data_IF_864260264112
#
_entry.id   IF_864260264112
#
_cell.length_a   1.000
_cell.length_b   1.000
_cell.length_c   1.000
_cell.angle_alpha   90.00
_cell.angle_beta   90.00
_cell.angle_gamma   90.00
#
_symmetry.space_group_name_H-M   'P 1'
#
loop_
_entity.id
_entity.type
_entity.pdbx_description
1 polymer ?
#
# COMPACT_ATOMS: atom_id res chain seq x y z
N UNK A 1 -11.39 -20.16 5.06
CA UNK A 1 -10.55 -19.50 3.90
C UNK A 1 -9.70 -18.27 4.40
N UNK A 2 -8.59 -18.31 4.08
CA UNK A 2 -7.27 -17.19 4.22
C UNK A 2 -8.04 -15.89 3.99
N UNK A 3 -7.27 -14.43 4.98
CA UNK A 3 -7.55 -13.22 4.32
C UNK A 3 -7.03 -12.80 2.43
N UNK A 4 -6.07 -14.00 2.66
CA UNK A 4 -5.41 -13.43 1.44
C UNK A 4 -6.51 -13.98 -0.25
N UNK A 5 -6.52 -15.19 0.35
CA UNK A 5 -7.60 -16.06 -0.44
C UNK A 5 -9.24 -14.83 -0.51
N UNK A 6 -9.63 -14.20 0.06
CA UNK A 6 -10.57 -13.05 0.36
C UNK A 6 -10.55 -11.98 -0.53
N UNK A 7 -9.10 -11.43 -0.30
CA UNK A 7 -8.42 -10.37 -1.02
C UNK A 7 -8.70 -10.67 -2.51
N UNK A 8 -8.20 -11.74 -2.89
CA UNK A 8 -8.23 -12.20 -4.13
C UNK A 8 -9.48 -12.61 -5.08
N UNK A 9 -10.45 -12.69 -4.34
CA UNK A 9 -11.81 -13.21 -4.78
C UNK A 9 -12.40 -11.63 -4.85
N UNK A 10 -11.97 -10.59 -4.19
CA UNK A 10 -12.61 -9.53 -4.02
C UNK A 10 -12.46 -8.72 -4.81
N UNK A 11 -11.18 -8.48 -5.17
CA UNK A 11 -10.14 -7.98 -6.31
C UNK A 11 -10.52 -8.43 -7.22
N UNK A 12 -10.64 -9.65 -7.82
CA UNK A 12 -11.19 -10.05 -9.26
C UNK A 12 -12.98 -9.57 -8.99
N UNK A 13 -13.86 -10.10 -8.23
CA UNK A 13 -14.96 -9.43 -8.45
C UNK A 13 -14.72 -7.76 -8.71
N UNK A 14 -14.18 -7.13 -8.22
CA UNK A 14 -14.29 -5.64 -8.74
C UNK A 14 -13.73 -5.43 -9.81
N UNK A 15 -12.90 -6.38 -10.35
CA UNK A 15 -11.95 -6.06 -12.00
C UNK A 15 -12.78 -6.65 -12.98
N UNK A 16 -13.73 -7.67 -12.61
CA UNK A 16 -14.16 -8.61 -13.35
C UNK A 16 -13.33 -9.59 -13.97
N UNK A 17 -12.50 -10.32 -13.50
CA UNK A 17 -11.33 -10.26 -14.24
C UNK A 17 -10.15 -11.32 -12.96
N UNK A 18 -9.78 -12.31 -13.38
CA UNK A 18 -8.74 -13.24 -12.06
C UNK A 18 -8.21 -12.16 -11.76
N UNK A 19 -7.59 -11.89 -10.24
CA UNK A 19 -6.51 -11.49 -9.76
C UNK A 19 -5.51 -12.64 -9.17
N UNK A 20 -4.17 -12.86 -9.29
CA UNK A 20 -3.40 -13.81 -9.04
C UNK A 20 -2.35 -13.29 -8.42
N UNK A 21 -2.03 -12.31 -8.32
CA UNK A 21 -1.48 -11.08 -7.09
C UNK A 21 -1.70 -9.82 -6.06
N UNK A 22 -1.62 -10.27 -5.35
CA UNK A 22 -2.48 -8.83 -4.75
C UNK A 22 -1.53 -7.98 -3.55
N UNK A 23 -0.64 -6.93 -3.58
CA UNK A 23 0.01 -6.23 -2.46
C UNK A 23 -1.07 -5.64 -1.71
N UNK A 24 -0.51 -5.21 -0.51
CA UNK A 24 -1.37 -4.37 0.52
C UNK A 24 -0.07 -3.16 0.39
N UNK A 25 -0.63 -1.76 0.53
CA UNK A 25 0.77 -1.03 -0.04
C UNK A 25 -0.27 0.06 1.07
N UNK A 26 0.87 1.73 1.52
CA UNK A 26 0.02 2.46 2.31
C UNK A 26 0.31 3.75 1.77
N UNK A 27 -0.96 4.74 1.32
CA UNK A 27 -0.41 5.97 1.11
C UNK A 27 -0.63 6.94 2.33
N UNK A 28 0.55 7.76 2.82
CA UNK A 28 -0.06 8.91 3.43
C UNK A 28 -0.20 10.04 3.24
N UNK A 29 -1.80 10.57 3.86
CA UNK A 29 -1.93 11.99 3.24
C UNK A 29 -1.19 13.06 3.36
N UNK A 30 -1.03 14.47 2.50
CA UNK A 30 -0.18 15.02 2.43
C UNK A 30 -0.16 15.91 4.47
N UNK A 31 -1.62 15.96 4.85
CA UNK A 31 -1.78 16.32 5.77
C UNK A 31 -0.66 15.71 6.98
N UNK A 32 -0.65 14.60 6.62
CA UNK A 32 -0.19 13.32 7.47
C UNK A 32 0.81 13.77 8.46
N UNK A 33 1.80 14.69 8.13
CA UNK A 33 2.82 15.06 8.54
C UNK A 33 3.01 16.57 9.20
N UNK A 34 2.33 17.40 8.81
CA UNK A 34 1.88 18.60 9.70
C UNK A 34 0.96 18.05 11.16
N UNK A 35 -0.07 16.94 11.13
CA UNK A 35 -0.97 16.34 11.83
C UNK A 35 0.20 16.05 13.10
N UNK A 36 1.23 14.89 12.60
CA UNK A 36 2.04 14.21 13.46
C UNK A 36 3.03 15.24 14.55
N UNK A 37 3.53 16.42 13.78
CA UNK A 37 4.23 17.43 14.46
C UNK A 37 2.97 17.97 15.26
N UNK A 38 1.83 18.31 15.14
CA UNK A 38 1.27 19.26 15.64
C UNK A 38 0.82 18.15 17.29
N UNK A 39 0.58 17.17 17.06
CA UNK A 39 0.15 15.72 18.08
C UNK A 39 1.47 16.21 19.41
N UNK A 40 2.59 15.82 18.44
CA UNK A 40 4.26 16.08 18.80
C UNK A 40 4.18 17.24 19.64
N UNK A 41 3.84 18.07 19.52
CA UNK A 41 4.11 19.42 20.23
C UNK A 41 3.49 19.11 21.30
N UNK A 42 2.27 19.34 21.08
CA UNK A 42 0.90 19.10 21.77
C UNK A 42 0.93 18.21 22.84
N UNK A 43 1.61 17.10 22.65
CA UNK A 43 1.89 15.75 23.53
C UNK A 43 2.85 16.16 24.62
N UNK A 44 4.17 17.33 24.07
CA UNK A 44 5.07 17.24 24.52
C UNK A 44 4.96 18.74 25.51
N UNK A 45 4.19 19.72 25.21
CA UNK A 45 3.98 20.67 26.27
C UNK A 45 2.83 20.29 27.24
N UNK A 46 1.86 19.50 26.84
CA UNK A 46 1.11 18.82 27.82
C UNK A 46 2.17 17.94 28.74
N UNK A 47 3.01 17.15 28.77
CA UNK A 47 3.73 16.04 29.16
C UNK A 47 4.84 16.48 30.41
N UNK A 48 5.06 17.74 29.88
CA UNK A 48 5.74 18.67 30.75
C UNK A 48 5.16 19.88 31.24
N UNK A 49 3.77 19.86 31.35
CA UNK A 49 2.83 20.17 32.18
C UNK A 49 2.30 19.11 33.65
N UNK A 50 2.32 17.74 33.32
CA UNK A 50 1.86 17.23 34.25
C UNK A 50 2.54 16.01 34.58
N UNK A 51 3.68 15.88 34.41
CA UNK A 51 5.23 15.50 34.90
C UNK A 51 5.81 14.28 33.62
N UNK A 52 7.11 14.15 33.98
CA UNK A 52 7.83 12.86 33.28
C UNK A 52 7.65 11.72 32.17
N UNK A 53 6.54 10.91 33.49
CA UNK A 53 6.64 9.48 33.32
C UNK A 53 4.96 9.49 32.10
N UNK A 54 4.01 10.80 32.20
CA UNK A 54 2.82 10.50 31.57
C UNK A 54 3.62 11.23 30.07
N UNK A 55 4.59 12.27 30.25
CA UNK A 55 5.01 12.61 28.80
C UNK A 55 5.52 11.54 27.73
N UNK A 56 6.51 10.62 28.46
CA UNK A 56 7.24 9.85 27.73
C UNK A 56 6.08 8.58 27.27
N UNK A 57 4.90 8.34 27.76
CA UNK A 57 3.55 7.18 27.22
C UNK A 57 2.65 8.42 26.25
N UNK A 58 2.56 9.80 26.68
CA UNK A 58 2.13 10.23 25.25
C UNK A 58 2.93 10.29 23.81
N UNK A 59 4.32 10.35 23.76
CA UNK A 59 5.43 10.07 22.94
C UNK A 59 5.33 8.88 22.41
N UNK A 60 5.32 7.90 23.12
CA UNK A 60 5.05 6.42 22.72
C UNK A 60 3.98 6.63 22.04
N UNK A 61 2.60 6.64 22.55
CA UNK A 61 1.57 6.41 21.97
C UNK A 61 1.64 7.29 20.68
N UNK A 62 1.66 8.87 20.42
CA UNK A 62 2.06 9.25 19.13
C UNK A 62 2.79 8.78 18.21
N UNK A 63 4.32 8.63 18.74
CA UNK A 63 5.20 7.88 18.12
C UNK A 63 5.13 6.35 17.57
N UNK A 64 4.52 5.58 18.52
CA UNK A 64 4.95 3.86 18.37
C UNK A 64 3.78 3.78 17.96
N UNK A 65 2.50 4.24 17.49
CA UNK A 65 1.07 3.60 16.23
C UNK A 65 -0.06 3.98 16.37
N UNK A 66 -0.49 5.25 17.54
CA UNK A 66 -1.77 5.56 16.88
C UNK A 66 -1.26 7.24 16.01
N UNK A 67 -0.09 7.80 16.25
CA UNK A 67 0.45 9.12 15.39
C UNK A 67 0.33 8.78 14.30
N UNK A 68 1.81 7.52 13.97
CA UNK A 68 1.87 7.07 12.72
C UNK A 68 0.55 6.63 11.93
N UNK A 69 -0.12 6.07 11.87
CA UNK A 69 -1.18 6.42 11.05
C UNK A 69 -2.43 6.87 11.18
N UNK A 70 -2.57 7.83 11.42
CA UNK A 70 -3.33 8.70 11.91
C UNK A 70 -3.18 9.91 9.82
N UNK A 71 -4.24 9.87 9.24
CA UNK A 71 -4.02 10.42 7.73
C UNK A 71 -2.99 9.24 6.82
N UNK A 72 -3.13 7.89 7.16
CA UNK A 72 -3.05 6.67 6.40
C UNK A 72 -3.92 6.33 5.89
N UNK A 73 -4.12 6.46 4.77
CA UNK A 73 -4.82 5.28 3.47
C UNK A 73 -4.53 4.37 2.68
N UNK A 74 -5.05 3.21 2.76
CA UNK A 74 -4.81 1.73 2.75
C UNK A 74 -5.30 1.72 0.87
N UNK A 75 -4.51 0.72 0.29
CA UNK A 75 -3.98 0.49 -0.80
C UNK A 75 -3.87 -0.81 -1.71
N UNK A 76 -4.57 -1.17 -2.43
CA UNK A 76 -4.02 -2.66 -3.41
C UNK A 76 -3.22 -2.24 -4.61
N UNK A 77 -2.01 -2.56 -4.88
CA UNK A 77 -1.64 -3.10 -6.20
C UNK A 77 -1.68 -4.61 -6.53
N UNK A 78 -2.63 -4.52 -7.78
CA UNK A 78 -2.89 -5.94 -7.88
C UNK A 78 -2.41 -6.64 -9.09
N UNK A 79 -2.13 -7.89 -9.63
CA UNK A 79 -1.99 -8.23 -10.79
C UNK A 79 -3.03 -9.49 -11.10
N UNK A 80 -3.32 -8.95 -12.45
CA UNK A 80 -4.60 -9.83 -13.05
C UNK A 80 -3.48 -10.71 -14.34
N UNK A 81 -3.77 -11.38 -14.89
CA UNK A 81 -2.86 -12.37 -16.56
C UNK A 81 -2.90 -11.26 -17.38
N UNK A 82 -3.71 -10.20 -17.26
CA UNK A 82 -3.36 -9.05 -18.16
C UNK A 82 -3.30 -7.69 -18.26
N UNK A 83 -3.35 -7.51 -16.70
CA UNK A 83 -2.71 -6.19 -16.63
C UNK A 83 -2.12 -5.81 -14.71
N UNK A 84 -1.84 -4.37 -14.60
CA UNK A 84 -1.59 -4.56 -13.34
C UNK A 84 -2.96 -3.34 -12.71
N UNK A 85 -2.93 -3.09 -11.40
CA UNK A 85 -4.18 -2.80 -10.97
C UNK A 85 -4.31 -2.44 -10.06
N UNK A 86 -4.65 -1.22 -9.58
CA UNK A 86 -4.69 -0.58 -8.19
C UNK A 86 -5.82 -0.16 -7.74
N UNK A 87 -6.46 -1.00 -6.33
CA UNK A 87 -7.34 -0.84 -5.80
C UNK A 87 -7.14 0.20 -4.15
N UNK A 88 -8.90 1.21 -3.89
CA UNK A 88 -8.79 1.09 -2.72
C UNK A 88 -8.97 -0.07 -1.56
N UNK A 89 -8.54 0.11 -0.34
CA UNK A 89 -8.55 -0.65 0.85
C UNK A 89 -9.84 -0.33 1.94
N UNK A 90 -10.47 -1.03 2.35
CA UNK A 90 -11.32 -0.86 3.67
C UNK A 90 -10.55 -0.48 4.28
N UNK A 91 -10.52 0.43 5.20
CA UNK A 91 -9.64 0.96 6.44
C UNK A 91 -9.98 0.15 7.88
N UNK A 92 -10.94 -0.64 7.92
CA UNK A 92 -11.79 -1.36 9.17
C UNK A 92 -11.44 -2.84 8.60
N UNK A 93 -11.43 -3.68 7.39
CA UNK A 93 -11.14 -4.71 7.68
C UNK A 93 -10.35 -5.16 6.37
N UNK A 94 -9.17 -4.35 5.63
CA UNK A 94 -7.99 -4.47 4.82
C UNK A 94 -8.58 -5.11 4.10
N UNK A 95 -9.75 -4.87 3.30
CA UNK A 95 -10.12 -5.87 1.99
C UNK A 95 -10.42 -4.49 0.95
N UNK A 96 -9.96 -5.09 -0.37
CA UNK A 96 -10.32 -4.41 -1.94
C UNK A 96 -11.43 -3.82 -1.65
N UNK A 97 -11.84 -2.82 -1.83
CA UNK A 97 -13.79 -2.14 -2.06
C UNK A 97 -13.89 -1.50 -3.07
N UNK A 98 -12.73 -0.92 -3.90
CA UNK A 98 -13.45 -0.02 -5.34
C UNK A 98 -11.86 0.05 -6.23
N UNK A 99 -12.29 -0.97 -7.59
CA UNK A 99 -10.97 -0.62 -8.33
C UNK A 99 -10.82 0.70 -8.94
N UNK A 100 -9.90 1.56 -8.69
CA UNK A 100 -9.38 2.79 -8.83
C UNK A 100 -9.11 2.66 -10.47
N UNK A 101 -8.14 2.38 -11.22
CA UNK A 101 -8.19 2.03 -12.36
C UNK A 101 -6.47 1.04 -12.40
N UNK A 102 -6.45 0.61 -13.63
CA UNK A 102 -5.38 -0.05 -14.42
C UNK A 102 -3.95 1.26 -14.33
N UNK A 103 -3.28 0.21 -13.78
CA UNK A 103 -1.35 0.76 -14.02
C UNK A 103 -0.81 0.13 -14.93
N UNK A 104 0.15 0.99 -15.80
CA UNK A 104 1.06 0.38 -16.46
C UNK A 104 2.45 0.26 -15.49
N UNK A 105 3.12 -0.88 -15.89
CA UNK A 105 4.34 -1.04 -15.16
C UNK A 105 5.54 -0.18 -14.81
N UNK A 106 5.81 0.36 -15.83
CA UNK A 106 6.48 1.94 -15.75
C UNK A 106 5.79 2.77 -15.35
N UNK A 107 4.33 2.96 -14.86
CA UNK A 107 4.04 3.77 -13.58
C UNK A 107 4.61 3.72 -12.20
N UNK A 108 4.80 2.51 -11.63
CA UNK A 108 5.51 1.74 -10.94
C UNK A 108 6.85 2.00 -10.88
N UNK A 109 7.65 2.80 -9.80
CA UNK A 109 8.89 3.05 -8.90
C UNK A 109 9.01 2.22 -7.93
N UNK A 110 10.06 2.03 -7.16
CA UNK A 110 10.30 1.84 -5.78
C UNK A 110 11.62 1.67 -5.78
N UNK A 111 11.75 2.67 -3.92
CA UNK A 111 13.16 3.20 -3.76
C UNK A 111 12.99 2.68 -2.22
N UNK A 112 14.51 2.20 -1.86
CA UNK A 112 14.66 1.54 -0.12
C UNK A 112 14.20 2.75 0.38
N UNK A 113 13.82 3.04 1.58
CA UNK A 113 13.33 4.29 2.48
C UNK A 113 13.23 3.37 4.47
N UNK A 114 14.57 2.94 4.52
CA UNK A 114 15.00 2.35 5.62
C UNK A 114 14.27 0.86 5.82
N UNK A 115 13.54 0.34 6.87
CA UNK A 115 12.60 -0.44 7.30
C UNK A 115 11.39 -0.64 5.79
N UNK A 116 11.03 0.30 5.42
CA UNK A 116 10.65 0.62 4.71
C UNK A 116 10.36 0.67 3.11
N UNK A 117 10.11 0.49 2.21
CA UNK A 117 9.99 1.03 0.60
C UNK A 117 9.12 2.12 0.28
N UNK A 118 9.50 3.32 -0.53
CA UNK A 118 8.65 4.34 -1.18
C UNK A 118 8.25 3.66 -2.57
N UNK A 119 7.27 3.45 -2.83
CA UNK A 119 6.53 2.77 -3.84
C UNK A 119 5.57 4.25 -4.50
N UNK A 120 6.47 4.53 -5.58
CA UNK A 120 5.43 5.17 -6.24
C UNK A 120 4.65 4.86 -7.24
N UNK A 121 3.22 5.23 -7.74
CA UNK A 121 2.64 4.50 -8.40
C UNK A 121 1.46 5.71 -9.38
N UNK A 122 2.07 5.86 -10.46
CA UNK A 122 1.26 6.98 -11.40
C UNK A 122 1.29 8.19 -10.40
N UNK A 123 2.30 8.87 -9.79
CA UNK A 123 3.19 10.30 -9.84
C UNK A 123 2.20 9.77 -8.02
N UNK A 124 1.62 9.48 -7.37
CA UNK A 124 1.21 8.81 -5.89
C UNK A 124 2.07 7.76 -5.05
N UNK A 125 3.07 8.40 -4.04
CA UNK A 125 3.40 8.18 -3.16
C UNK A 125 3.01 7.03 -2.26
N UNK A 126 3.41 6.08 -2.11
CA UNK A 126 2.92 4.84 -1.25
C UNK A 126 4.12 4.46 -0.75
N UNK A 127 3.55 3.42 0.58
CA UNK A 127 4.90 2.65 1.30
C UNK A 127 4.72 1.20 1.25
N UNK A 128 5.46 0.53 1.10
CA UNK A 128 5.37 -0.88 1.38
C UNK A 128 6.25 -2.19 2.36
N UNK A 129 5.97 -2.81 2.87
CA UNK A 129 7.15 -3.36 3.61
C UNK A 129 7.96 -4.22 2.61
N UNK A 130 10.01 -4.08 3.08
CA UNK A 130 10.92 -4.12 1.78
C UNK A 130 10.73 -6.01 1.37
N UNK A 131 10.41 -6.87 2.30
CA UNK A 131 9.92 -8.05 2.17
C UNK A 131 9.46 -8.15 1.13
N UNK A 132 8.46 -6.90 0.21
CA UNK A 132 7.46 -7.58 -0.54
C UNK A 132 8.01 -7.00 -1.95
N UNK A 133 9.17 -6.76 -1.58
CA UNK A 133 9.85 -6.21 -3.12
C UNK A 133 10.23 -7.22 -4.57
N UNK A 134 10.65 -7.84 -3.90
CA UNK A 134 10.90 -9.66 -5.32
C UNK A 134 9.13 -9.86 -5.30
N UNK A 135 8.50 -9.76 -4.69
CA UNK A 135 7.13 -10.05 -4.93
C UNK A 135 6.25 -9.28 -6.26
N UNK A 136 6.79 -7.87 -5.48
CA UNK A 136 6.50 -6.53 -6.70
C UNK A 136 6.99 -6.58 -7.92
N UNK A 137 7.94 -7.01 -7.63
CA UNK A 137 9.01 -7.14 -8.62
C UNK A 137 8.43 -8.29 -9.95
N UNK A 138 8.35 -9.26 -9.66
CA UNK A 138 7.69 -10.43 -9.94
C UNK A 138 5.90 -9.92 -10.44
N UNK A 139 5.20 -9.40 -9.99
CA UNK A 139 4.03 -8.74 -10.14
C UNK A 139 4.35 -8.16 -11.62
N UNK A 140 5.06 -6.50 -11.61
CA UNK A 140 5.26 -6.00 -12.78
C UNK A 140 6.01 -6.60 -13.95
N UNK A 141 6.97 -7.87 -14.17
CA UNK A 141 7.94 -7.86 -15.02
C UNK A 141 6.47 -9.62 -15.29
N UNK A 142 5.84 -10.26 -14.69
CA UNK A 142 4.67 -11.52 -15.35
C UNK A 142 4.05 -11.00 -16.07
N UNK A 143 3.97 -10.05 -17.16
CA UNK A 143 3.42 -9.30 -17.93
C UNK A 143 3.47 -9.65 -19.71
N UNK A 144 5.23 -10.01 -19.59
CA UNK A 144 6.12 -10.10 -20.52
C UNK A 144 5.56 -11.40 -21.62
N UNK A 145 5.05 -12.53 -20.94
CA UNK A 145 5.59 -13.71 -21.30
C UNK A 145 3.75 -14.54 -21.38
N UNK A 146 2.92 -13.92 -21.88
CA UNK A 146 1.38 -14.06 -22.44
C UNK A 146 1.16 -13.72 -23.82
N UNK A 147 2.25 -12.56 -24.50
CA UNK A 147 2.29 -12.25 -25.71
C UNK A 147 2.64 -12.82 -26.98
N UNK A 148 3.74 -13.74 -26.35
CA UNK A 148 4.53 -14.94 -27.73
C UNK A 148 3.86 -15.71 -28.28
N UNK A 149 2.78 -16.44 -27.98
CA UNK A 149 1.93 -17.52 -28.56
C UNK A 149 0.58 -17.07 -28.77
N UNK A 150 1.12 -16.48 -30.28
CA UNK A 150 -0.07 -16.55 -31.54
C UNK A 150 0.77 -16.37 -32.91
N UNK A 151 0.74 -17.26 -33.24
CA UNK A 151 0.81 -17.15 -34.50
C UNK A 151 2.52 -17.38 -35.13
N UNK A 152 3.11 -19.10 -35.48
CA UNK A 152 3.26 -19.45 -36.66
C UNK A 152 2.01 -20.98 -36.93
N UNK A 153 1.37 -20.44 -37.32
CA UNK A 153 0.33 -21.33 -38.46
C UNK A 153 0.78 -21.84 -39.70
N UNK A 154 1.42 -23.04 -40.07
CA UNK A 154 1.37 -23.60 -41.07
C UNK A 154 1.86 -22.95 -42.45
N UNK A 155 2.98 -23.03 -43.40
CA UNK A 155 2.91 -23.58 -44.24
C UNK A 155 4.61 -23.87 -44.62
#
# INVERSE_FOLDING_TARGET
VSMHTRTLDRAGRLADELVVDALFIVRRKRWHWPAVIVGLMLGTALGAAIGQPLAVAFLALIGGGLGMNVGSDFRFIARSPTRVLLYESSRVIGLPTELVRPVHPDEVSYAPSGPAMHLTVGGEVHVMARQHAARLRRMLTGGATAGSMTEEKQS
#
